data_IF_102672127695
#
_entry.id   IF_102672127695
#
_cell.length_a   1.000
_cell.length_b   1.000
_cell.length_c   1.000
_cell.angle_alpha   90.00
_cell.angle_beta   90.00
_cell.angle_gamma   90.00
#
_symmetry.space_group_name_H-M   'P 1'
#
loop_
_entity.id
_entity.type
_entity.pdbx_description
1 polymer ?
#
# COMPACT_ATOMS: atom_id res chain seq x y z
N UNK A 1 -38.73 -36.29 -34.83
CA UNK A 1 -38.83 -34.82 -34.81
C UNK A 1 -39.85 -34.18 -33.98
N UNK A 2 -39.16 -34.08 -32.68
CA UNK A 2 -39.47 -32.99 -31.83
C UNK A 2 -39.71 -33.84 -30.61
N UNK A 3 -38.39 -33.49 -29.94
CA UNK A 3 -38.24 -33.49 -28.47
C UNK A 3 -38.99 -32.36 -27.77
N UNK A 4 -38.85 -32.15 -26.64
CA UNK A 4 -38.97 -31.24 -25.70
C UNK A 4 -39.74 -31.70 -24.32
N UNK A 5 -38.88 -32.34 -22.85
CA UNK A 5 -38.02 -31.82 -22.17
C UNK A 5 -39.11 -30.81 -21.08
N UNK A 6 -39.01 -31.26 -19.88
CA UNK A 6 -39.91 -30.50 -18.46
C UNK A 6 -38.11 -29.99 -17.92
N UNK A 7 -38.43 -28.80 -17.26
CA UNK A 7 -37.66 -29.04 -16.43
C UNK A 7 -38.45 -28.49 -14.91
N UNK A 8 -38.41 -28.97 -13.67
CA UNK A 8 -37.62 -29.05 -12.36
C UNK A 8 -37.58 -27.51 -11.95
N UNK A 9 -38.48 -28.19 -10.68
CA UNK A 9 -38.64 -26.57 -9.18
C UNK A 9 -37.17 -26.81 -8.47
N UNK A 10 -36.51 -25.38 -8.15
CA UNK A 10 -35.62 -25.43 -7.46
C UNK A 10 -35.94 -24.15 -6.94
N UNK A 11 -36.12 -24.41 -5.31
CA UNK A 11 -36.18 -23.30 -4.18
C UNK A 11 -35.21 -22.28 -4.05
N UNK A 12 -35.84 -20.71 -4.24
CA UNK A 12 -35.18 -19.80 -3.55
C UNK A 12 -35.73 -19.36 -2.33
N UNK A 13 -34.67 -19.73 -0.96
CA UNK A 13 -34.63 -18.97 0.31
C UNK A 13 -33.81 -17.74 0.01
N UNK A 14 -35.00 -16.42 0.34
CA UNK A 14 -33.74 -15.34 0.70
C UNK A 14 -33.22 -15.51 2.18
N UNK A 15 -32.36 -14.87 2.58
CA UNK A 15 -32.06 -14.59 4.34
C UNK A 15 -31.69 -13.02 4.49
N UNK A 16 -32.30 -12.27 5.02
CA UNK A 16 -32.20 -10.89 5.79
C UNK A 16 -31.10 -10.90 6.76
N UNK A 17 -30.42 -9.73 6.82
CA UNK A 17 -29.70 -9.20 7.88
C UNK A 17 -29.97 -8.24 8.16
N UNK A 18 -30.16 -8.52 9.87
CA UNK A 18 -30.64 -6.92 9.95
C UNK A 18 -29.25 -5.79 10.34
N UNK A 19 -30.24 -4.62 11.00
CA UNK A 19 -29.18 -3.72 11.33
C UNK A 19 -28.91 -3.53 12.46
N UNK A 20 -27.88 -3.89 13.48
CA UNK A 20 -28.11 -2.64 14.87
C UNK A 20 -26.87 -3.19 15.61
N UNK A 21 -26.27 -2.23 16.22
CA UNK A 21 -24.92 -1.72 16.96
C UNK A 21 -23.89 -1.34 16.25
N UNK A 22 -23.56 -0.09 16.38
CA UNK A 22 -22.59 0.64 16.64
C UNK A 22 -22.18 1.80 17.81
N UNK A 23 -21.81 1.32 19.08
CA UNK A 23 -21.50 2.05 20.03
C UNK A 23 -20.47 3.31 19.65
N UNK A 24 -20.55 4.37 19.83
CA UNK A 24 -19.31 4.95 20.02
C UNK A 24 -19.05 5.36 21.60
N UNK A 25 -17.20 4.93 21.37
CA UNK A 25 -16.88 5.15 22.62
C UNK A 25 -15.82 6.60 22.71
N UNK A 26 -16.21 7.48 23.08
CA UNK A 26 -15.66 8.92 23.03
C UNK A 26 -14.10 8.72 22.99
N UNK A 27 -12.91 10.00 22.55
CA UNK A 27 -12.29 10.47 22.63
C UNK A 27 -11.87 11.40 23.57
N UNK A 28 -11.84 11.25 24.90
CA UNK A 28 -11.29 12.10 25.98
C UNK A 28 -10.15 11.65 26.47
N UNK A 29 -8.69 11.68 26.13
CA UNK A 29 -7.36 12.37 26.78
C UNK A 29 -6.55 12.13 26.37
N UNK A 30 -5.89 13.09 25.58
CA UNK A 30 -4.57 13.22 25.14
C UNK A 30 -3.65 14.85 25.61
N UNK A 31 -4.06 15.58 26.42
CA UNK A 31 -3.46 16.25 27.03
C UNK A 31 -1.95 16.21 28.29
N UNK A 32 -0.94 15.88 27.52
CA UNK A 32 0.43 16.18 28.25
C UNK A 32 1.09 14.85 27.66
N UNK A 33 2.11 15.86 26.99
CA UNK A 33 3.52 15.42 27.22
C UNK A 33 4.52 16.72 26.19
N UNK A 34 4.58 17.60 26.39
CA UNK A 34 5.48 18.25 25.85
C UNK A 34 7.03 18.21 26.92
N UNK A 35 7.78 18.79 25.40
CA UNK A 35 9.67 18.82 25.40
C UNK A 35 10.27 17.46 25.80
N UNK A 36 11.30 17.10 24.44
CA UNK A 36 12.62 17.23 25.01
C UNK A 36 13.25 17.61 24.07
N UNK A 37 14.69 17.91 23.90
CA UNK A 37 15.74 18.85 22.84
C UNK A 37 16.24 18.14 21.86
N UNK A 38 16.26 18.90 20.74
CA UNK A 38 17.25 18.10 19.89
C UNK A 38 19.18 18.58 20.54
N UNK A 39 19.76 17.54 20.50
CA UNK A 39 21.51 17.68 20.10
C UNK A 39 21.62 17.12 19.26
N UNK A 40 22.89 18.03 18.52
CA UNK A 40 23.52 18.01 17.69
C UNK A 40 24.64 16.82 17.86
N UNK A 41 25.14 15.90 16.24
CA UNK A 41 26.39 14.94 16.06
C UNK A 41 26.24 14.52 14.78
N UNK A 42 26.79 15.29 14.08
CA UNK A 42 27.05 14.99 12.49
C UNK A 42 28.44 14.51 12.37
N UNK A 43 28.99 13.12 12.26
CA UNK A 43 30.28 13.28 11.70
C UNK A 43 30.35 12.94 10.53
N UNK A 44 31.09 13.94 9.88
CA UNK A 44 31.69 14.21 8.39
C UNK A 44 32.27 12.66 7.98
N UNK A 45 31.44 12.22 6.24
CA UNK A 45 32.56 12.19 5.64
C UNK A 45 32.53 12.65 4.58
N UNK A 46 34.09 12.77 4.11
CA UNK A 46 34.66 13.51 2.53
C UNK A 46 34.17 12.23 1.26
N UNK A 47 33.45 12.88 0.37
CA UNK A 47 33.61 12.36 -0.73
C UNK A 47 34.33 13.38 -1.44
N UNK A 48 35.35 12.81 -2.27
CA UNK A 48 36.06 14.07 -2.90
C UNK A 48 35.33 13.22 -4.54
N UNK A 49 34.92 14.93 -5.13
CA UNK A 49 34.89 14.94 -6.88
C UNK A 49 36.03 14.00 -7.18
N UNK A 50 35.12 13.64 -8.37
CA UNK A 50 35.54 13.82 -10.02
C UNK A 50 34.47 13.04 -10.84
N UNK A 51 33.54 13.79 -11.25
CA UNK A 51 33.49 13.05 -12.84
C UNK A 51 32.41 14.69 -13.37
N UNK A 52 32.41 15.44 -13.62
CA UNK A 52 31.97 16.27 -14.93
C UNK A 52 30.31 16.05 -15.11
N UNK A 53 29.65 16.97 -14.89
CA UNK A 53 29.07 17.83 -15.67
C UNK A 53 29.08 19.72 -15.38
N UNK A 54 29.87 19.86 -16.63
CA UNK A 54 30.11 21.38 -17.13
C UNK A 54 29.01 22.04 -17.06
N UNK A 55 28.28 22.59 -16.53
CA UNK A 55 26.86 23.17 -16.24
C UNK A 55 27.72 24.69 -17.22
N UNK A 56 27.46 24.36 -18.62
CA UNK A 56 27.57 25.92 -19.96
C UNK A 56 26.51 26.64 -19.50
N UNK A 57 27.40 27.65 -18.73
CA UNK A 57 26.64 29.12 -19.06
C UNK A 57 27.05 29.81 -19.90
N UNK A 58 25.63 29.84 -20.76
CA UNK A 58 25.59 30.91 -21.95
C UNK A 58 25.13 31.91 -22.01
N UNK A 59 25.58 32.99 -21.83
CA UNK A 59 24.98 34.31 -21.48
C UNK A 59 25.74 35.39 -22.98
N UNK A 60 24.76 36.05 -23.42
CA UNK A 60 25.00 36.95 -24.26
C UNK A 60 25.88 36.78 -25.62
N UNK A 61 25.25 37.03 -26.87
CA UNK A 61 25.83 37.93 -27.60
C UNK A 61 26.15 37.71 -29.51
N UNK A 62 24.72 37.36 -30.10
CA UNK A 62 24.74 37.34 -31.83
C UNK A 62 23.63 37.68 -31.68
N UNK A 63 23.02 38.74 -32.42
CA UNK A 63 21.65 39.21 -33.56
C UNK A 63 22.16 37.90 -34.57
N UNK A 64 21.11 37.36 -34.69
CA UNK A 64 20.17 37.33 -35.72
C UNK A 64 18.58 36.67 -35.43
N UNK A 65 18.47 38.04 -36.31
CA UNK A 65 16.95 37.92 -36.56
C UNK A 65 16.13 37.25 -37.25
N UNK A 66 15.51 36.53 -37.02
CA UNK A 66 14.46 35.36 -37.87
C UNK A 66 13.41 34.98 -36.77
N UNK A 67 12.60 36.20 -36.75
CA UNK A 67 10.75 35.99 -35.90
C UNK A 67 10.31 34.76 -37.24
N UNK A 68 10.25 33.50 -36.81
CA UNK A 68 9.14 32.54 -37.52
C UNK A 68 8.00 32.61 -37.02
N UNK A 69 7.11 33.59 -37.06
CA UNK A 69 5.65 33.99 -37.34
C UNK A 69 5.02 32.49 -38.03
N UNK A 70 4.65 31.64 -37.05
CA UNK A 70 3.48 30.83 -37.76
C UNK A 70 2.40 31.60 -37.87
N UNK A 71 1.97 31.65 -38.86
CA UNK A 71 0.47 32.79 -39.09
C UNK A 71 -0.57 31.32 -39.08
N UNK A 72 -1.13 31.03 -37.94
CA UNK A 72 -2.68 30.54 -38.23
C UNK A 72 -3.54 31.80 -38.53
N UNK A 73 -4.26 32.33 -39.82
CA UNK A 73 -5.12 32.78 -40.39
C UNK A 73 -6.10 32.05 -39.51
N UNK A 74 -7.02 33.03 -38.75
CA UNK A 74 -7.76 32.67 -38.10
C UNK A 74 -8.79 33.69 -39.10
N UNK A 75 -9.63 33.05 -39.89
CA UNK A 75 -10.88 33.64 -40.17
C UNK A 75 -12.04 33.55 -39.28
N UNK A 76 -12.61 35.38 -38.65
CA UNK A 76 -13.84 35.57 -38.17
C UNK A 76 -15.27 35.59 -38.98
N UNK A 77 -16.07 35.10 -38.49
CA UNK A 77 -17.30 35.43 -39.41
C UNK A 77 -18.11 34.95 -38.19
N UNK A 78 -18.65 36.50 -37.80
CA UNK A 78 -19.59 36.36 -36.57
C UNK A 78 -21.13 36.10 -37.29
N UNK A 79 -21.89 35.24 -36.32
CA UNK A 79 -23.81 35.15 -36.74
C UNK A 79 -24.20 35.09 -35.62
N UNK A 80 -24.93 35.93 -34.69
CA UNK A 80 -26.41 35.82 -34.01
C UNK A 80 -26.57 34.67 -33.22
N UNK A 81 -27.16 35.06 -31.88
CA UNK A 81 -27.29 34.65 -30.99
C UNK A 81 -28.54 33.83 -30.73
N UNK A 82 -28.73 32.33 -30.32
CA UNK A 82 -30.05 31.71 -29.61
C UNK A 82 -29.60 30.51 -28.91
N UNK A 83 -30.32 30.77 -27.46
CA UNK A 83 -30.71 29.54 -26.77
C UNK A 83 -29.38 29.62 -25.76
N UNK A 84 -29.49 29.38 -24.35
CA UNK A 84 -28.58 29.23 -23.23
C UNK A 84 -28.35 27.53 -22.92
N UNK A 85 -27.29 27.15 -24.30
CA UNK A 85 -26.72 25.82 -23.93
C UNK A 85 -25.55 26.05 -23.05
N UNK A 86 -25.56 25.56 -21.98
CA UNK A 86 -24.06 25.82 -20.57
C UNK A 86 -23.86 25.42 -21.34
N UNK A 87 -22.10 25.81 -21.78
CA UNK A 87 -20.92 25.23 -22.70
C UNK A 87 -20.53 24.39 -22.31
N UNK A 88 -20.49 23.32 -23.04
CA UNK A 88 -19.32 22.37 -22.85
C UNK A 88 -18.00 23.06 -22.93
N UNK A 89 -17.41 22.83 -21.80
CA UNK A 89 -16.22 22.88 -21.47
C UNK A 89 -15.13 22.32 -22.41
N UNK A 90 -14.74 23.52 -23.57
CA UNK A 90 -13.50 22.74 -24.01
C UNK A 90 -12.72 22.23 -23.23
N UNK A 91 -12.07 20.84 -23.84
CA UNK A 91 -11.40 19.66 -22.94
C UNK A 91 -10.53 20.36 -23.27
N UNK A 92 -10.01 20.57 -22.02
CA UNK A 92 -9.15 21.47 -21.10
C UNK A 92 -7.27 20.47 -22.13
N UNK A 93 -6.93 20.59 -23.21
CA UNK A 93 -5.89 19.98 -23.42
C UNK A 93 -4.63 19.82 -22.55
N UNK A 94 -3.89 18.61 -22.30
CA UNK A 94 -3.34 17.79 -20.93
C UNK A 94 -1.89 18.69 -21.36
N UNK A 95 -1.62 20.08 -20.85
CA UNK A 95 -0.31 20.49 -21.07
C UNK A 95 1.17 19.87 -20.85
N UNK A 96 1.93 19.89 -21.60
CA UNK A 96 3.32 19.61 -20.53
C UNK A 96 3.26 19.33 -19.27
N UNK A 97 3.22 20.55 -18.35
CA UNK A 97 3.99 20.77 -17.19
C UNK A 97 2.47 19.53 -16.29
N UNK A 98 1.39 19.94 -17.17
CA UNK A 98 0.39 18.79 -16.59
C UNK A 98 0.83 17.52 -16.20
N UNK A 99 1.45 17.32 -17.53
CA UNK A 99 1.77 15.42 -18.06
C UNK A 99 3.01 15.45 -17.10
N UNK A 100 3.77 16.31 -16.56
CA UNK A 100 4.85 15.69 -15.60
C UNK A 100 4.47 15.94 -14.12
N UNK A 101 3.57 16.57 -13.53
CA UNK A 101 2.15 16.47 -12.22
C UNK A 101 1.84 15.21 -12.33
N UNK A 102 1.30 14.65 -13.50
CA UNK A 102 0.37 13.48 -13.55
C UNK A 102 1.85 12.09 -13.51
N UNK A 103 2.53 12.50 -14.14
CA UNK A 103 3.79 11.31 -13.84
C UNK A 103 4.35 11.39 -12.32
N UNK A 104 4.42 12.60 -11.83
CA UNK A 104 5.03 12.64 -10.58
C UNK A 104 4.13 12.06 -9.37
N UNK A 105 2.61 12.69 -9.89
CA UNK A 105 1.78 12.24 -8.65
C UNK A 105 1.20 10.32 -8.79
N UNK A 106 1.80 9.61 -10.43
CA UNK A 106 1.74 8.63 -10.49
C UNK A 106 2.95 7.53 -9.96
N UNK A 107 3.94 8.18 -9.91
CA UNK A 107 4.86 7.84 -8.81
C UNK A 107 4.98 7.51 -7.16
N UNK A 108 4.62 8.62 -6.62
CA UNK A 108 3.88 8.76 -5.18
C UNK A 108 2.90 8.00 -4.99
N UNK A 109 2.05 7.87 -5.68
CA UNK A 109 1.11 6.79 -5.51
C UNK A 109 1.23 5.35 -5.18
N UNK A 110 2.26 4.83 -6.63
CA UNK A 110 3.29 4.03 -6.68
C UNK A 110 3.44 3.79 -5.37
N UNK A 111 4.65 4.39 -4.82
CA UNK A 111 5.22 4.39 -3.55
C UNK A 111 4.73 4.26 -2.58
N UNK A 112 3.42 4.87 -2.50
CA UNK A 112 2.24 3.98 -1.45
C UNK A 112 1.72 2.81 -1.05
N UNK A 113 1.70 2.32 -2.70
CA UNK A 113 1.03 1.04 -2.70
C UNK A 113 2.37 0.21 -2.39
N UNK A 114 3.75 0.59 -2.63
CA UNK A 114 4.39 -0.83 -2.04
C UNK A 114 4.61 -0.51 -0.90
N UNK A 115 4.67 0.26 0.21
CA UNK A 115 4.72 1.03 1.07
C UNK A 115 3.29 0.32 1.93
N UNK A 116 2.43 -0.22 1.67
CA UNK A 116 1.50 -0.63 2.26
C UNK A 116 1.31 -2.22 2.22
N UNK A 117 2.07 -2.43 0.46
CA UNK A 117 2.20 -3.90 0.64
C UNK A 117 3.34 -4.56 1.46
N UNK A 118 4.41 -3.85 2.08
CA UNK A 118 5.67 -4.03 2.52
C UNK A 118 5.04 -4.18 3.69
N UNK A 119 4.15 -3.17 4.70
CA UNK A 119 3.75 -3.35 6.23
C UNK A 119 2.71 -4.52 6.15
N UNK A 120 1.54 -4.22 4.90
CA UNK A 120 0.96 -6.06 5.10
C UNK A 120 1.79 -7.33 5.35
N UNK A 121 2.81 -7.38 4.61
CA UNK A 121 3.78 -8.68 4.42
C UNK A 121 4.80 -8.78 5.94
N UNK A 122 4.59 -7.65 6.66
CA UNK A 122 5.74 -7.91 7.78
C UNK A 122 4.71 -7.98 8.94
N UNK A 123 3.42 -7.66 8.96
CA UNK A 123 2.15 -8.20 9.90
C UNK A 123 1.50 -9.23 9.88
N UNK A 124 1.51 -10.03 8.63
CA UNK A 124 1.27 -10.95 8.77
C UNK A 124 2.70 -11.95 8.67
N UNK A 125 3.35 -11.43 8.22
CA UNK A 125 4.77 -12.59 8.90
C UNK A 125 5.08 -12.44 10.58
N UNK A 126 4.87 -11.62 11.06
CA UNK A 126 4.54 -11.29 12.72
C UNK A 126 3.21 -12.06 12.85
N UNK A 127 2.39 -11.80 12.95
CA UNK A 127 1.46 -12.95 13.17
C UNK A 127 1.41 -14.75 12.99
N UNK A 128 2.37 -14.79 11.50
CA UNK A 128 2.32 -16.70 12.04
C UNK A 128 3.75 -16.56 12.55
N UNK A 129 4.81 -15.85 13.12
CA UNK A 129 5.52 -16.10 14.11
C UNK A 129 4.86 -15.51 15.87
N UNK A 130 4.09 -15.46 15.78
CA UNK A 130 2.77 -15.29 17.27
C UNK A 130 2.37 -16.64 17.04
N UNK A 131 2.08 -17.18 15.83
CA UNK A 131 1.02 -18.46 15.96
C UNK A 131 2.10 -19.67 16.45
N UNK A 132 3.66 -19.62 15.93
CA UNK A 132 4.14 -20.15 16.43
C UNK A 132 4.93 -20.55 17.49
N UNK A 133 5.10 -19.07 17.78
CA UNK A 133 5.09 -19.31 19.74
C UNK A 133 4.29 -19.93 20.27
N UNK A 134 2.90 -19.53 20.42
CA UNK A 134 1.95 -20.28 20.77
C UNK A 134 1.63 -21.72 20.67
N UNK A 135 2.15 -22.24 19.48
CA UNK A 135 1.84 -23.54 19.29
C UNK A 135 3.11 -24.30 19.90
N UNK A 136 4.62 -23.69 20.26
CA UNK A 136 5.26 -23.99 21.22
C UNK A 136 5.15 -24.20 22.25
N UNK A 137 4.80 -23.11 23.10
CA UNK A 137 4.01 -22.98 24.70
C UNK A 137 2.84 -24.25 24.74
N UNK A 138 1.81 -24.37 23.72
CA UNK A 138 1.03 -25.58 23.84
C UNK A 138 1.37 -27.01 23.54
N UNK A 139 2.52 -26.71 22.86
CA UNK A 139 3.41 -27.90 23.23
C UNK A 139 4.33 -28.18 24.42
N UNK A 140 5.22 -27.55 24.81
CA UNK A 140 5.45 -27.62 26.54
C UNK A 140 4.85 -27.85 27.33
N UNK A 141 4.00 -27.11 27.54
CA UNK A 141 2.76 -27.33 28.40
C UNK A 141 2.39 -28.96 28.32
N UNK A 142 1.98 -29.23 27.35
CA UNK A 142 1.32 -31.04 27.56
C UNK A 142 2.55 -32.36 27.96
N UNK A 143 4.27 -31.13 27.69
CA UNK A 143 5.20 -32.09 28.25
C UNK A 143 5.20 -32.33 29.47
N UNK A 144 4.99 -30.42 30.16
CA UNK A 144 5.25 -30.43 31.45
C UNK A 144 3.99 -31.07 32.38
N UNK A 145 2.56 -31.09 31.76
CA UNK A 145 1.70 -31.95 32.66
C UNK A 145 1.70 -33.41 32.15
N UNK A 146 2.43 -34.18 30.84
CA UNK A 146 2.80 -35.35 31.01
C UNK A 146 3.85 -35.62 31.91
N UNK A 147 5.27 -34.96 31.92
CA UNK A 147 5.91 -35.42 32.79
C UNK A 147 5.62 -34.98 34.60
N UNK A 148 4.44 -34.24 34.85
CA UNK A 148 3.84 -34.28 35.92
C UNK A 148 2.95 -35.51 36.56
N UNK A 149 1.90 -36.05 35.55
CA UNK A 149 1.61 -37.56 35.61
C UNK A 149 2.67 -38.22 35.87
N UNK A 150 3.81 -38.61 35.22
CA UNK A 150 5.06 -39.38 35.23
C UNK A 150 5.48 -39.02 36.64
N UNK A 151 5.64 -38.26 37.00
CA UNK A 151 6.17 -38.14 38.57
C UNK A 151 5.47 -38.52 39.34
N UNK A 152 3.95 -38.42 39.85
CA UNK A 152 2.87 -38.82 40.13
C UNK A 152 3.18 -40.60 40.23
N UNK A 153 2.95 -41.08 38.74
CA UNK A 153 3.52 -42.78 39.13
C UNK A 153 5.09 -43.22 39.38
N UNK A 154 5.98 -42.60 39.52
CA UNK A 154 6.92 -42.40 40.01
C UNK A 154 6.87 -42.34 41.99
N UNK A 155 6.42 -41.82 42.22
CA UNK A 155 5.56 -41.47 43.40
C UNK A 155 5.27 -42.61 43.84
N UNK A 156 3.96 -43.34 43.48
CA UNK A 156 3.70 -44.57 43.70
C UNK A 156 4.13 -45.64 43.47
N UNK A 157 4.86 -45.97 42.66
CA UNK A 157 5.91 -47.07 42.50
C UNK A 157 7.17 -46.50 44.04
N UNK A 158 7.29 -45.99 44.24
CA UNK A 158 8.21 -45.36 45.03
C UNK A 158 9.84 -45.77 45.01
N UNK A 159 9.65 -44.85 43.26
CA UNK A 159 10.78 -44.89 42.91
C UNK A 159 11.42 -43.81 42.80
N UNK A 160 12.66 -43.25 43.94
CA UNK A 160 12.92 -42.26 44.39
C UNK A 160 13.62 -41.60 43.57
N UNK A 161 14.62 -42.45 42.63
CA UNK A 161 15.60 -42.06 41.82
C UNK A 161 14.62 -41.23 40.69
N UNK A 162 14.07 -42.32 40.13
CA UNK A 162 12.96 -41.78 38.80
C UNK A 162 12.08 -40.09 39.12
N UNK A 163 11.94 -40.12 40.43
CA UNK A 163 11.16 -38.95 40.74
C UNK A 163 11.83 -37.67 40.96
N UNK A 164 13.35 -37.57 41.36
CA UNK A 164 14.25 -36.93 41.39
C UNK A 164 14.55 -35.99 39.85
N UNK A 165 15.02 -37.22 38.71
CA UNK A 165 15.07 -37.17 37.51
C UNK A 165 13.93 -36.03 36.60
N UNK A 166 12.71 -36.53 37.27
CA UNK A 166 11.92 -36.31 36.29
C UNK A 166 11.35 -34.89 36.70
N UNK A 167 11.41 -34.61 38.28
CA UNK A 167 11.36 -33.15 38.24
C UNK A 167 11.97 -32.38 38.16
N UNK A 168 13.31 -32.47 38.12
CA UNK A 168 14.58 -32.08 37.42
C UNK A 168 14.25 -31.70 35.95
N UNK A 169 13.24 -32.89 35.12
CA UNK A 169 12.91 -32.17 33.88
C UNK A 169 11.91 -31.43 33.76
N UNK A 170 10.63 -31.64 34.59
CA UNK A 170 9.54 -30.82 34.64
C UNK A 170 10.13 -29.32 35.48
N UNK A 171 11.16 -29.07 36.03
CA UNK A 171 11.53 -27.37 36.82
C UNK A 171 12.16 -26.91 35.06
N UNK A 172 12.74 -27.44 34.24
CA UNK A 172 13.55 -27.07 33.19
C UNK A 172 12.35 -26.70 31.88
N UNK A 173 11.08 -27.85 31.75
CA UNK A 173 10.23 -27.49 31.06
C UNK A 173 9.34 -25.78 31.66
N UNK A 174 9.15 -25.83 32.55
CA UNK A 174 8.94 -24.74 33.50
C UNK A 174 9.56 -23.32 33.00
N UNK A 175 11.16 -23.63 33.67
CA UNK A 175 11.93 -22.26 32.55
C UNK A 175 11.58 -21.70 31.37
N UNK A 176 11.58 -22.97 30.43
CA UNK A 176 11.67 -22.96 28.89
C UNK A 176 9.88 -22.34 29.08
N UNK A 177 9.04 -22.95 29.05
CA UNK A 177 7.91 -22.04 29.35
C UNK A 177 8.16 -20.08 29.46
N UNK A 178 8.40 -20.56 30.55
CA UNK A 178 8.51 -18.79 30.82
C UNK A 178 9.03 -17.83 30.24
N UNK A 179 10.09 -18.81 29.26
CA UNK A 179 11.30 -18.34 28.10
C UNK A 179 10.24 -17.71 27.27
N UNK A 180 9.02 -18.70 26.85
CA UNK A 180 8.74 -18.47 25.81
C UNK A 180 7.41 -17.94 25.74
N UNK A 181 6.77 -17.55 27.03
CA UNK A 181 5.57 -16.92 27.23
C UNK A 181 6.52 -15.18 27.14
N UNK A 182 7.44 -14.79 27.64
CA UNK A 182 8.17 -13.65 27.64
C UNK A 182 8.54 -13.23 26.14
N UNK A 183 8.69 -14.58 24.88
CA UNK A 183 8.93 -14.18 24.04
C UNK A 183 7.75 -13.76 23.36
N UNK A 184 6.28 -14.44 23.70
CA UNK A 184 5.42 -14.38 23.23
C UNK A 184 4.82 -12.64 22.98
N UNK A 185 4.45 -12.13 24.40
CA UNK A 185 4.84 -10.91 24.47
C UNK A 185 5.62 -9.63 23.87
N UNK A 186 6.68 -10.29 23.97
CA UNK A 186 7.72 -9.48 22.71
C UNK A 186 7.14 -8.98 21.08
N UNK A 187 6.66 -10.88 20.77
CA UNK A 187 6.42 -10.47 19.64
C UNK A 187 4.69 -10.04 19.15
N UNK A 188 4.08 -9.92 20.51
CA UNK A 188 2.53 -9.41 20.33
C UNK A 188 3.18 -7.84 20.56
N UNK A 189 3.52 -7.24 21.15
CA UNK A 189 4.15 -5.63 21.38
C UNK A 189 4.83 -5.21 19.69
N UNK A 190 5.67 -6.24 19.24
CA UNK A 190 6.05 -5.92 17.57
C UNK A 190 4.69 -6.00 16.55
N UNK A 191 4.11 -7.11 17.49
CA UNK A 191 2.43 -7.08 15.91
C UNK A 191 1.69 -5.90 16.37
N UNK A 192 1.34 -5.59 17.17
CA UNK A 192 0.87 -3.97 17.45
C UNK A 192 1.34 -2.85 16.83
N UNK A 193 2.70 -2.82 16.78
CA UNK A 193 3.68 -1.99 15.99
C UNK A 193 3.76 -2.11 14.68
N UNK A 194 3.70 -3.16 13.98
CA UNK A 194 3.38 -3.45 12.76
C UNK A 194 1.87 -3.09 11.59
N UNK A 195 1.25 -3.46 13.04
CA UNK A 195 -0.61 -3.24 12.63
C UNK A 195 -0.02 -1.45 12.66
N UNK A 196 0.18 -0.87 13.49
CA UNK A 196 -0.06 0.08 14.14
C UNK A 196 0.56 1.10 12.31
N UNK A 197 1.47 0.24 11.95
CA UNK A 197 2.08 1.00 10.87
C UNK A 197 1.58 0.83 9.48
N UNK A 198 1.06 -0.13 9.35
CA UNK A 198 0.16 -0.72 8.26
C UNK A 198 -1.38 0.19 8.38
N UNK A 199 -1.89 0.46 9.55
CA UNK A 199 -2.72 1.64 9.32
C UNK A 199 -2.79 2.83 9.17
N UNK A 200 -1.07 3.28 9.74
CA UNK A 200 -0.64 4.49 9.39
C UNK A 200 -0.74 4.73 7.44
N UNK A 201 -0.05 3.54 7.12
CA UNK A 201 -0.21 3.24 5.46
C UNK A 201 -0.95 3.35 4.61
N UNK A 202 -1.96 2.77 5.39
CA UNK A 202 -3.22 2.66 4.71
C UNK A 202 -4.20 4.07 4.77
N UNK A 203 -4.31 4.62 5.99
CA UNK A 203 -4.82 6.06 5.84
C UNK A 203 -3.76 7.00 5.37
N UNK A 204 -2.39 7.40 4.94
CA UNK A 204 -1.67 8.25 3.85
C UNK A 204 -2.09 7.70 2.31
N UNK A 205 -2.38 6.24 2.39
CA UNK A 205 -3.06 5.91 0.68
C UNK A 205 -4.11 6.12 0.88
N UNK A 206 -5.21 6.18 1.70
CA UNK A 206 -6.71 6.57 1.17
C UNK A 206 -6.57 8.15 1.27
N UNK A 207 -5.83 9.11 1.47
CA UNK A 207 -5.58 10.65 1.24
C UNK A 207 -5.54 10.44 -0.66
N UNK A 208 -4.98 10.02 -1.28
CA UNK A 208 -4.86 10.00 -2.67
C UNK A 208 -5.88 9.13 -3.52
N UNK A 209 -7.11 8.74 -3.11
CA UNK A 209 -8.04 8.00 -3.42
C UNK A 209 -8.78 8.73 -4.81
N UNK A 210 -9.06 9.82 -3.97
CA UNK A 210 -9.95 10.88 -5.57
C UNK A 210 -8.84 11.08 -6.42
N UNK A 211 -7.55 11.46 -6.22
CA UNK A 211 -6.38 12.27 -7.04
C UNK A 211 -5.74 10.62 -7.74
N UNK A 212 -6.08 9.59 -7.53
CA UNK A 212 -5.80 8.69 -7.75
C UNK A 212 -6.70 8.06 -9.68
N UNK A 213 -8.12 8.36 -8.97
CA UNK A 213 -9.39 8.08 -9.93
C UNK A 213 -9.08 8.81 -10.65
N UNK A 214 -8.42 10.75 -10.46
CA UNK A 214 -8.71 11.34 -11.48
C UNK A 214 -7.75 11.66 -12.41
N UNK A 215 -6.73 10.77 -11.73
CA UNK A 215 -5.46 10.94 -12.47
C UNK A 215 -5.74 9.81 -13.18
N UNK A 216 -6.41 8.79 -13.04
CA UNK A 216 -6.00 7.46 -14.27
C UNK A 216 -7.36 8.02 -15.27
N UNK A 217 -8.08 8.79 -15.34
CA UNK A 217 -8.83 9.18 -16.36
C UNK A 217 -8.44 10.03 -17.13
N UNK A 218 -7.42 11.16 -16.76
CA UNK A 218 -6.30 11.77 -17.27
C UNK A 218 -5.84 11.20 -18.10
N UNK A 219 -5.14 10.01 -17.50
CA UNK A 219 -4.01 9.50 -18.48
C UNK A 219 -4.93 8.36 -19.44
N UNK A 220 -6.00 7.64 -19.24
CA UNK A 220 -6.15 7.46 -20.45
C UNK A 220 -6.82 8.67 -21.46
N UNK A 221 -7.16 9.95 -21.10
CA UNK A 221 -7.55 10.39 -22.39
C UNK A 221 -6.23 10.65 -23.01
N UNK A 222 -4.91 11.33 -21.79
CA UNK A 222 -3.74 11.64 -23.05
C UNK A 222 -3.56 10.53 -23.78
N UNK A 223 -3.31 8.90 -23.49
CA UNK A 223 -3.05 7.76 -24.10
C UNK A 223 -4.28 8.17 -25.49
N UNK A 224 -5.12 8.17 -25.38
CA UNK A 224 -6.17 8.11 -26.16
C UNK A 224 -5.99 9.11 -27.15
N UNK A 225 -5.48 10.57 -27.00
CA UNK A 225 -4.51 11.78 -27.93
C UNK A 225 -3.84 11.35 -28.47
N UNK A 226 -2.47 10.69 -27.83
CA UNK A 226 -1.21 10.31 -28.07
C UNK A 226 -1.66 9.07 -29.27
N UNK A 227 -2.63 7.84 -29.27
CA UNK A 227 -2.74 7.02 -30.29
C UNK A 227 -3.26 7.61 -31.14
N UNK A 228 -4.58 8.22 -31.59
CA UNK A 228 -5.58 9.36 -32.67
C UNK A 228 -4.35 9.86 -33.27
N UNK A 229 -3.33 10.69 -32.42
CA UNK A 229 -2.21 11.65 -33.34
C UNK A 229 -1.32 10.53 -34.00
N UNK A 230 -0.67 9.48 -33.55
CA UNK A 230 -0.46 8.71 -34.10
C UNK A 230 -0.58 7.94 -35.08
N UNK A 231 -1.78 7.87 -34.87
CA UNK A 231 -2.89 6.97 -36.28
C UNK A 231 -2.82 8.22 -37.67
N UNK A 232 -3.03 9.37 -36.89
CA UNK A 232 -2.99 10.19 -37.62
C UNK A 232 -2.05 10.56 -38.88
N UNK A 233 -0.89 10.49 -38.18
CA UNK A 233 0.63 10.38 -38.60
C UNK A 233 0.69 9.36 -39.66
N UNK A 234 0.24 8.23 -39.34
CA UNK A 234 0.67 6.91 -40.11
C UNK A 234 -0.95 7.39 -41.61
N UNK A 235 -2.00 7.56 -41.34
CA UNK A 235 -2.88 7.82 -42.34
C UNK A 235 -2.13 8.53 -43.74
N UNK A 236 -1.63 9.74 -43.02
CA UNK A 236 -0.83 10.60 -43.94
C UNK A 236 0.10 10.45 -44.51
N UNK A 237 1.11 10.02 -43.72
CA UNK A 237 2.54 8.75 -44.66
C UNK A 237 1.89 7.97 -45.45
N UNK A 238 0.58 7.23 -45.46
CA UNK A 238 0.10 6.26 -46.27
C UNK A 238 -0.94 6.53 -47.56
N UNK A 239 -1.10 7.99 -47.42
CA UNK A 239 -2.05 8.93 -48.53
C UNK A 239 -0.83 9.19 -49.36
N UNK A 240 0.46 10.19 -48.59
CA UNK A 240 1.54 10.76 -49.75
C UNK A 240 2.31 9.07 -50.29
N UNK A 241 2.29 7.90 -49.64
CA UNK A 241 3.07 6.84 -50.56
C UNK A 241 2.46 6.36 -51.23
N UNK A 242 1.00 6.67 -51.63
CA UNK A 242 0.14 6.25 -52.78
C UNK A 242 0.21 7.04 -53.97
N UNK A 243 0.77 8.16 -53.82
CA UNK A 243 1.12 9.49 -55.08
C UNK A 243 2.31 9.25 -55.31
#
# INVERSE_FOLDING_TARGET
MEELTKPVNEDILQPNITTDNIELIGINNLKGLINKPVNEGVPMFTNDNDELNEIRDYDDDDDDDDELGFDFEEEEEDSIISEPVYPITEEEKITWHEQIRMIHLRSHINELDEKVKSCTYETEKTREELKQCRNQINLIERKRDETFIQIETAETDDNIAAVYRLKSAHDKLVKELESEEELEEKIAARLEETEYELWKAEVEKGKFLLAENELKYKEQLLVREKTNHALNRLTKEEKLAKI
#
